data_IF_186850146276
#
_entry.id   IF_186850146276
#
_cell.length_a   1.000
_cell.length_b   1.000
_cell.length_c   1.000
_cell.angle_alpha   90.00
_cell.angle_beta   90.00
_cell.angle_gamma   90.00
#
_symmetry.space_group_name_H-M   'P 1'
#
loop_
_entity.id
_entity.type
_entity.pdbx_description
1 polymer ?
#
# COMPACT_ATOMS: atom_id res chain seq x y z
N UNK A 1 7.24 -22.56 8.49
CA UNK A 1 7.04 -21.51 7.45
C UNK A 1 7.57 -20.14 7.91
N UNK A 2 8.41 -19.73 7.31
CA UNK A 2 9.55 -18.39 7.86
C UNK A 2 8.41 -17.34 7.56
N UNK A 3 7.94 -16.65 8.73
CA UNK A 3 7.42 -15.66 8.86
C UNK A 3 7.61 -14.45 7.60
N UNK A 4 5.89 -14.16 7.55
CA UNK A 4 6.59 -13.27 5.95
C UNK A 4 6.74 -11.82 6.86
N UNK A 5 8.02 -11.26 6.39
CA UNK A 5 8.11 -9.91 6.45
C UNK A 5 7.41 -8.61 6.03
N UNK A 6 6.92 -7.87 7.39
CA UNK A 6 5.89 -6.89 7.39
C UNK A 6 6.69 -5.35 7.67
N UNK A 7 6.86 -4.79 6.38
CA UNK A 7 7.45 -3.08 6.78
C UNK A 7 6.00 -2.32 7.05
N UNK A 8 5.47 -2.25 8.86
CA UNK A 8 4.31 -1.66 9.10
C UNK A 8 5.18 0.23 9.18
N UNK A 9 6.06 0.12 8.95
CA UNK A 9 6.02 1.71 8.65
C UNK A 9 5.39 2.34 7.30
N UNK A 10 6.18 2.01 5.94
CA UNK A 10 5.98 1.77 4.61
C UNK A 10 4.08 1.94 5.03
N UNK A 11 3.42 0.65 5.66
CA UNK A 11 2.41 0.22 5.07
C UNK A 11 1.24 1.12 5.78
N UNK A 12 1.32 1.67 7.23
CA UNK A 12 1.12 2.95 7.48
C UNK A 12 0.93 3.77 6.36
N UNK A 13 2.11 4.96 6.16
CA UNK A 13 2.09 6.00 5.50
C UNK A 13 1.21 5.92 3.89
N UNK A 14 1.04 4.46 3.50
CA UNK A 14 0.54 4.32 2.35
C UNK A 14 -1.11 4.25 2.46
N UNK A 15 -1.36 3.53 4.02
CA UNK A 15 -2.53 3.49 4.77
C UNK A 15 -3.20 5.07 4.34
N UNK A 16 -2.31 5.38 5.29
CA UNK A 16 -2.98 6.91 5.67
C UNK A 16 -3.04 7.72 4.47
N UNK A 17 -2.38 7.81 3.39
CA UNK A 17 -2.48 8.44 2.08
C UNK A 17 -4.07 7.99 1.62
N UNK A 18 -4.10 6.74 1.15
CA UNK A 18 -4.88 6.12 1.31
C UNK A 18 -6.47 6.79 1.66
N UNK A 19 -6.45 7.13 2.73
CA UNK A 19 -7.81 7.08 3.57
C UNK A 19 -7.46 8.78 3.57
N UNK A 20 -6.64 9.35 3.14
CA UNK A 20 -7.30 10.57 3.05
C UNK A 20 -7.82 11.07 2.00
N UNK A 21 -7.07 10.43 0.85
CA UNK A 21 -7.48 10.77 -0.60
C UNK A 21 -9.22 10.26 -0.74
N UNK A 22 -9.64 8.80 0.24
CA UNK A 22 -10.83 8.77 0.31
C UNK A 22 -11.79 9.50 1.17
N UNK A 23 -11.15 10.16 1.81
CA UNK A 23 -12.22 11.25 2.66
C UNK A 23 -12.27 12.58 1.95
N UNK A 24 -10.93 13.35 0.94
CA UNK A 24 -11.43 14.10 0.68
C UNK A 24 -12.06 14.36 -0.48
N UNK A 25 -12.22 12.77 -1.58
CA UNK A 25 -13.63 12.40 -2.40
C UNK A 25 -14.71 12.34 -2.14
N UNK A 26 -14.99 11.82 -0.74
CA UNK A 26 -16.26 11.51 0.11
C UNK A 26 -16.20 9.58 -0.26
N UNK A 27 -15.85 9.06 -0.20
CA UNK A 27 -15.57 7.78 -1.35
C UNK A 27 -15.32 7.12 0.20
N UNK A 28 -16.83 6.55 0.54
CA UNK A 28 -16.44 5.44 1.64
C UNK A 28 -15.99 3.59 1.57
N UNK A 29 -15.63 3.44 2.52
CA UNK A 29 -15.08 2.00 2.25
C UNK A 29 -16.15 1.10 1.98
N UNK A 30 -17.62 1.07 2.02
CA UNK A 30 -18.18 0.60 0.85
C UNK A 30 -18.61 0.92 -0.21
N UNK A 31 -18.57 2.38 -0.99
CA UNK A 31 -18.46 2.56 -2.23
C UNK A 31 -17.22 2.06 -2.89
N UNK A 32 -15.96 1.51 -1.71
CA UNK A 32 -14.77 1.00 -2.85
C UNK A 32 -14.93 -0.50 -2.95
N UNK A 33 -15.69 -1.04 -2.07
CA UNK A 33 -16.46 -2.48 -1.81
C UNK A 33 -17.29 -2.76 -2.94
N UNK A 34 -18.43 -1.13 -2.99
CA UNK A 34 -19.33 -1.65 -4.58
C UNK A 34 -18.79 -1.31 -5.54
N UNK A 35 -17.77 -0.65 -5.93
CA UNK A 35 -16.81 -0.35 -7.12
C UNK A 35 -15.98 -1.48 -7.53
N UNK A 36 -15.48 -2.38 -6.45
CA UNK A 36 -14.54 -3.99 -6.52
C UNK A 36 -14.91 -5.10 -6.42
N UNK A 37 -14.30 -6.30 -6.68
CA UNK A 37 -15.03 -7.21 -6.37
C UNK A 37 -14.60 -8.22 -5.16
N UNK A 38 -13.94 -6.77 -4.25
CA UNK A 38 -13.64 -6.89 -2.50
C UNK A 38 -14.75 -7.33 -1.78
N UNK A 39 -14.59 -7.95 -0.74
CA UNK A 39 -15.63 -8.07 0.58
C UNK A 39 -15.49 -6.40 1.00
N UNK A 40 -16.12 -5.96 1.76
CA UNK A 40 -15.71 -4.85 2.88
C UNK A 40 -14.70 -5.40 4.08
N UNK A 41 -14.30 -6.41 4.23
CA UNK A 41 -12.78 -6.70 5.01
C UNK A 41 -11.72 -6.72 4.09
N UNK A 42 -11.57 -7.27 2.77
CA UNK A 42 -10.71 -6.94 2.03
C UNK A 42 -10.51 -5.68 1.94
N UNK A 43 -11.02 -4.67 1.51
CA UNK A 43 -11.14 -3.48 1.65
C UNK A 43 -11.00 -2.75 2.82
N UNK A 44 -11.45 -2.70 3.80
CA UNK A 44 -10.87 -2.76 5.54
C UNK A 44 -9.56 -3.30 5.52
N UNK A 45 -9.05 -4.15 4.87
CA UNK A 45 -7.85 -4.81 5.42
C UNK A 45 -6.77 -4.22 4.45
N UNK A 46 -7.35 -3.49 3.26
CA UNK A 46 -6.19 -3.23 2.47
C UNK A 46 -6.36 -1.47 2.88
N UNK A 47 -7.02 -1.03 2.89
CA UNK A 47 -7.65 0.59 3.49
C UNK A 47 -7.04 0.74 4.69
N UNK A 48 -7.29 0.54 5.65
CA UNK A 48 -7.52 0.67 6.94
C UNK A 48 -6.85 -0.66 7.83
N UNK A 49 -6.08 -1.87 7.59
CA UNK A 49 -5.68 -3.15 8.17
C UNK A 49 -4.52 -2.32 8.60
N UNK A 50 -3.90 -3.90 9.12
CA UNK A 50 -2.49 -3.97 9.64
C UNK A 50 -1.83 -5.19 8.85
N UNK A 51 -2.63 -5.90 8.70
CA UNK A 51 -1.67 -6.71 7.45
C UNK A 51 -0.81 -6.25 6.31
N UNK A 52 0.00 -7.39 5.54
CA UNK A 52 0.69 -7.14 4.40
C UNK A 52 -0.86 -7.17 3.58
N UNK A 53 -0.55 -6.47 2.19
CA UNK A 53 -1.19 -5.93 1.27
C UNK A 53 -0.44 -6.46 -0.34
N UNK A 54 -1.63 -6.82 -1.05
CA UNK A 54 -1.08 -7.23 -2.54
C UNK A 54 -0.90 -5.73 -3.23
N UNK A 55 0.03 -6.01 -4.26
CA UNK A 55 0.07 -4.68 -5.53
C UNK A 55 -1.17 -4.81 -5.93
N UNK A 56 -1.47 -5.58 -6.76
CA UNK A 56 -2.87 -5.88 -7.23
C UNK A 56 -3.84 -5.73 -6.96
N UNK A 57 -4.07 -5.35 -4.92
CA UNK A 57 -5.07 -5.26 -4.57
C UNK A 57 -5.17 -3.80 -3.97
N UNK A 58 -3.98 -2.97 -4.21
CA UNK A 58 -3.52 -1.45 -4.03
C UNK A 58 -4.11 -0.64 -5.13
N UNK A 59 -3.52 -1.21 -6.35
CA UNK A 59 -4.10 -0.96 -7.65
C UNK A 59 -5.42 -0.79 -8.14
N UNK A 60 -6.20 -2.11 -7.47
CA UNK A 60 -7.52 -1.98 -7.49
C UNK A 60 -8.31 -1.15 -6.64
N UNK A 61 -7.82 -0.68 -5.15
CA UNK A 61 -8.24 0.56 -4.59
C UNK A 61 -7.77 1.84 -5.27
N UNK A 62 -6.63 1.92 -5.69
CA UNK A 62 -6.30 3.32 -6.51
C UNK A 62 -7.59 3.59 -7.60
N UNK A 63 -7.67 2.32 -8.56
CA UNK A 63 -8.57 2.53 -9.69
C UNK A 63 -10.15 2.78 -9.08
N UNK A 64 -10.68 2.37 -7.64
CA UNK A 64 -11.77 2.92 -7.14
C UNK A 64 -12.02 4.09 -7.17
N UNK A 65 -11.13 4.59 -6.24
CA UNK A 65 -10.44 5.75 -5.64
C UNK A 65 -10.47 6.95 -6.77
N UNK A 66 -10.26 6.48 -8.38
CA UNK A 66 -10.31 7.53 -9.66
C UNK A 66 -9.02 7.53 -9.33
N UNK A 67 -7.33 7.72 -8.73
CA UNK A 67 -6.30 7.82 -8.58
C UNK A 67 -5.24 6.84 -8.95
N UNK A 68 -3.86 7.84 -9.72
CA UNK A 68 -3.18 7.38 -9.53
C UNK A 68 -1.73 6.77 -8.57
N UNK A 69 -1.34 5.93 -8.76
CA UNK A 69 -0.90 5.30 -7.92
C UNK A 69 0.72 5.61 -7.08
N UNK A 70 1.13 7.03 -8.04
CA UNK A 70 2.38 7.76 -7.81
C UNK A 70 1.66 8.67 -7.14
N UNK A 71 0.10 9.06 -6.68
CA UNK A 71 -1.09 9.76 -5.62
C UNK A 71 -0.63 9.28 -4.07
N UNK A 72 -0.42 7.74 -3.98
CA UNK A 72 -0.02 7.00 -2.66
C UNK A 72 1.05 6.72 -2.35
N UNK A 73 2.15 6.80 -3.46
CA UNK A 73 3.74 6.51 -3.23
C UNK A 73 4.22 7.96 -3.39
N UNK A 74 3.27 8.85 -2.85
CA UNK A 74 4.46 10.37 -2.24
C UNK A 74 5.25 10.42 -1.21
N UNK A 75 6.02 9.13 -1.05
CA UNK A 75 6.61 9.50 0.20
C UNK A 75 8.44 8.96 -0.03
N UNK A 76 8.99 9.28 1.00
CA UNK A 76 10.73 8.66 0.87
C UNK A 76 11.03 7.77 2.47
N UNK A 77 12.04 6.69 1.79
CA UNK A 77 12.30 5.76 2.56
C UNK A 77 13.78 6.11 2.75
N UNK A 78 13.99 5.94 4.15
CA UNK A 78 15.61 5.60 4.76
C UNK A 78 16.28 4.75 3.69
N UNK A 79 17.31 4.81 2.62
CA UNK A 79 18.19 4.07 2.24
C UNK A 79 19.57 3.89 3.15
N UNK A 80 19.79 2.76 3.21
CA UNK A 80 20.82 2.34 4.54
C UNK A 80 21.93 2.33 3.62
N UNK A 81 23.21 2.63 3.88
CA UNK A 81 24.29 2.24 3.38
C UNK A 81 24.78 1.28 3.03
N UNK A 82 24.53 0.23 2.07
CA UNK A 82 24.77 -1.04 1.86
C UNK A 82 26.24 -1.39 1.30
N UNK A 83 27.20 -2.55 1.95
CA UNK A 83 28.50 -2.79 1.28
C UNK A 83 28.48 -2.83 -0.38
N UNK A 84 29.72 -2.80 -0.63
CA UNK A 84 29.66 -3.25 -2.42
C UNK A 84 28.68 -4.29 -3.13
N UNK A 85 28.51 -4.24 -4.30
CA UNK A 85 27.71 -5.75 -4.44
C UNK A 85 28.69 -6.73 -4.90
N UNK A 86 27.80 -8.16 -4.64
CA UNK A 86 28.70 -9.14 -4.65
C UNK A 86 29.85 -9.24 -6.04
N UNK A 87 29.13 -8.76 -7.08
CA UNK A 87 29.78 -8.53 -8.23
C UNK A 87 31.24 -7.40 -8.14
N UNK A 88 31.40 -6.98 -7.35
CA UNK A 88 32.58 -6.02 -7.20
C UNK A 88 33.16 -6.35 -6.24
N UNK A 89 33.16 -7.32 -5.30
CA UNK A 89 33.89 -8.14 -4.50
C UNK A 89 35.09 -8.80 -5.01
N UNK A 90 35.96 -8.26 -5.87
CA UNK A 90 36.98 -9.37 -6.17
C UNK A 90 37.64 -10.34 -5.36
N UNK A 91 37.34 -11.50 -5.67
CA UNK A 91 38.22 -12.48 -4.80
C UNK A 91 39.57 -12.34 -5.56
#
# INVERSE_FOLDING_TARGET
MAEQFIDKESLGLIRERLWEISNAKKITLEDIQDRTDFSYSQVYRIVRGKNNISISGLIEVCRALEIQPIEVFSFKVKIPNYPPLRKELKR
#
